data_IF_309533323266
#
_entry.id   IF_309533323266
#
_cell.length_a   1.000
_cell.length_b   1.000
_cell.length_c   1.000
_cell.angle_alpha   90.00
_cell.angle_beta   90.00
_cell.angle_gamma   90.00
#
_symmetry.space_group_name_H-M   'P 1'
#
loop_
_entity.id
_entity.type
_entity.pdbx_description
1 polymer ?
#
# COMPACT_ATOMS: atom_id res chain seq x y z
N UNK A 1 5.01 5.71 -9.36
CA UNK A 1 4.54 5.23 -10.62
C UNK A 1 5.49 5.42 -11.82
N UNK A 2 4.96 4.40 -12.66
CA UNK A 2 5.63 4.31 -13.91
C UNK A 2 5.21 5.55 -14.85
N UNK A 3 5.99 6.25 -15.33
CA UNK A 3 6.10 7.10 -16.12
C UNK A 3 4.93 7.12 -18.30
N UNK A 4 5.70 5.79 -17.98
CA UNK A 4 4.62 4.69 -19.00
C UNK A 4 3.53 4.58 -19.02
N UNK A 5 2.38 4.89 -19.96
CA UNK A 5 1.19 4.71 -19.95
C UNK A 5 0.55 3.44 -20.65
N UNK A 6 1.85 2.49 -21.44
CA UNK A 6 1.34 1.51 -21.43
C UNK A 6 1.41 -0.16 -19.93
N UNK A 7 2.59 0.53 -19.41
CA UNK A 7 2.71 0.24 -18.04
C UNK A 7 1.96 0.40 -16.52
N UNK A 8 1.58 1.60 -16.77
CA UNK A 8 0.62 2.12 -15.72
C UNK A 8 -0.78 1.23 -16.16
N UNK A 9 -1.13 1.14 -17.24
CA UNK A 9 -2.46 0.63 -17.33
C UNK A 9 -2.84 -0.98 -17.04
N UNK A 10 -1.19 -1.54 -17.00
CA UNK A 10 -1.34 -3.20 -16.60
C UNK A 10 -1.67 -2.92 -14.76
N UNK A 11 -1.09 -1.81 -14.38
CA UNK A 11 -1.17 -1.49 -12.86
C UNK A 11 -2.57 -1.33 -12.29
N UNK A 12 -3.21 -1.19 -13.45
CA UNK A 12 -5.06 -1.25 -13.03
C UNK A 12 -5.85 -2.03 -12.76
N UNK A 13 -6.26 -1.56 -10.98
CA UNK A 13 -7.25 -2.50 -10.66
C UNK A 13 -8.70 -1.99 -10.61
N UNK A 14 -9.37 -2.95 -11.27
CA UNK A 14 -11.10 -2.84 -11.63
C UNK A 14 -12.27 -2.94 -10.12
N UNK A 15 -12.98 -2.47 -10.00
CA UNK A 15 -13.97 -2.48 -9.20
C UNK A 15 -14.32 -3.66 -8.93
N UNK A 16 -14.54 -4.73 -9.93
CA UNK A 16 -15.44 -5.90 -9.80
C UNK A 16 -14.19 -7.19 -9.06
N UNK A 17 -12.74 -6.54 -9.47
CA UNK A 17 -11.60 -7.27 -8.86
C UNK A 17 -11.50 -7.14 -7.65
N UNK A 18 -11.82 -5.69 -7.07
CA UNK A 18 -11.69 -5.00 -5.60
C UNK A 18 -12.93 -5.95 -4.80
N UNK A 19 -14.29 -5.76 -5.22
CA UNK A 19 -15.17 -6.32 -4.59
C UNK A 19 -15.20 -7.81 -4.44
N UNK A 20 -14.76 -8.85 -5.61
CA UNK A 20 -14.02 -9.68 -5.41
C UNK A 20 -13.21 -10.89 -4.38
N UNK A 21 -12.45 -9.70 -3.94
CA UNK A 21 -11.17 -9.59 -2.85
C UNK A 21 -11.81 -9.39 -1.89
N UNK A 22 -12.56 -8.66 -1.81
CA UNK A 22 -12.97 -8.20 -0.37
C UNK A 22 -14.29 -9.24 0.04
N UNK A 23 -15.16 -9.61 -0.69
CA UNK A 23 -16.38 -10.68 -0.87
C UNK A 23 -15.30 -11.95 -0.36
N UNK A 24 -14.64 -12.09 -0.32
CA UNK A 24 -13.58 -13.54 -0.55
C UNK A 24 -13.06 -13.00 1.01
N UNK A 25 -12.67 -12.28 1.56
CA UNK A 25 -11.58 -12.22 2.62
C UNK A 25 -12.80 -11.57 3.83
N UNK A 26 -14.15 -11.35 3.55
CA UNK A 26 -15.32 -11.32 4.32
C UNK A 26 -15.59 -12.81 4.46
N UNK A 27 -15.75 -13.66 3.17
CA UNK A 27 -16.74 -14.95 3.42
C UNK A 27 -15.25 -15.87 4.72
N UNK A 28 -13.98 -15.62 4.80
CA UNK A 28 -13.36 -16.14 5.40
C UNK A 28 -13.23 -16.08 6.86
N UNK A 29 -13.56 -14.73 7.04
CA UNK A 29 -13.62 -14.38 8.34
C UNK A 29 -15.16 -15.01 8.70
N UNK A 30 -15.86 -15.15 8.58
CA UNK A 30 -17.37 -15.41 9.10
C UNK A 30 -17.49 -17.00 8.87
N UNK A 31 -16.69 -17.80 8.88
CA UNK A 31 -16.25 -19.35 8.46
C UNK A 31 -16.11 -20.07 9.82
N UNK A 32 -16.04 -19.06 10.73
CA UNK A 32 -15.63 -19.53 12.21
C UNK A 32 -16.38 -19.32 13.04
N UNK A 33 -17.34 -18.73 12.86
CA UNK A 33 -18.75 -18.55 13.88
C UNK A 33 -20.42 -18.99 14.13
N UNK A 34 -20.50 -19.75 12.81
CA UNK A 34 -21.70 -20.40 12.83
C UNK A 34 -21.31 -22.05 12.26
N UNK A 35 -21.79 -23.11 13.36
CA UNK A 35 -22.03 -24.20 13.26
C UNK A 35 -22.97 -24.67 13.08
N UNK A 36 -23.20 -24.85 12.07
CA UNK A 36 -24.85 -25.87 11.54
C UNK A 36 -25.31 -25.15 10.16
N UNK A 37 -24.86 -25.95 9.21
CA UNK A 37 -25.21 -26.19 7.90
C UNK A 37 -24.59 -27.40 7.37
N UNK A 38 -24.96 -28.26 6.88
CA UNK A 38 -25.07 -29.71 6.73
C UNK A 38 -24.69 -29.56 4.90
N UNK A 39 -24.08 -29.50 4.35
CA UNK A 39 -23.85 -29.33 3.10
C UNK A 39 -22.18 -29.74 2.41
N UNK A 40 -22.44 -31.13 1.68
CA UNK A 40 -21.59 -32.40 1.39
C UNK A 40 -20.12 -31.76 0.85
N UNK A 41 -19.15 -32.32 1.20
CA UNK A 41 -17.46 -31.90 0.72
C UNK A 41 -17.41 -32.52 -0.91
N UNK A 42 -17.61 -31.17 -1.33
CA UNK A 42 -17.17 -31.23 -3.29
C UNK A 42 -16.09 -30.59 -3.34
N UNK A 43 -15.24 -31.27 -4.21
CA UNK A 43 -13.52 -30.97 -4.76
C UNK A 43 -13.41 -29.80 -4.86
N UNK A 44 -13.43 -28.73 -3.67
CA UNK A 44 -13.18 -27.18 -3.63
C UNK A 44 -11.78 -27.16 -3.16
N UNK A 45 -11.27 -26.57 -4.06
CA UNK A 45 -10.02 -25.32 -4.91
C UNK A 45 -9.84 -24.22 -3.47
N UNK A 46 -11.33 -23.91 -3.23
CA UNK A 46 -12.01 -22.68 -2.75
C UNK A 46 -11.43 -22.52 -0.93
N UNK A 47 -11.78 -23.61 -0.34
CA UNK A 47 -11.98 -23.63 0.75
C UNK A 47 -10.13 -23.14 1.35
N UNK A 48 -9.35 -23.65 1.01
CA UNK A 48 -7.47 -23.55 0.95
C UNK A 48 -7.40 -21.90 0.52
N UNK A 49 -8.08 -21.40 0.20
CA UNK A 49 -7.98 -19.98 -0.30
C UNK A 49 -8.60 -19.27 0.46
N UNK A 50 -9.68 -19.55 0.79
CA UNK A 50 -10.07 -18.87 1.82
C UNK A 50 -9.71 -18.58 3.07
N UNK A 51 -8.84 -19.83 3.35
CA UNK A 51 -8.31 -19.66 4.67
C UNK A 51 -6.96 -18.95 4.45
N UNK A 52 -6.44 -18.35 3.57
CA UNK A 52 -5.04 -17.70 3.53
C UNK A 52 -5.29 -16.20 3.11
N UNK A 53 -6.50 -15.69 2.39
CA UNK A 53 -6.80 -14.35 2.16
C UNK A 53 -7.25 -13.95 3.55
N UNK A 54 -6.12 -13.43 4.37
CA UNK A 54 -7.25 -12.51 5.06
C UNK A 54 -7.06 -11.14 5.00
N UNK A 55 -8.10 -10.14 5.75
CA UNK A 55 -7.71 -8.69 5.43
C UNK A 55 -6.28 -8.13 5.17
N UNK A 56 -5.28 -8.13 5.76
CA UNK A 56 -4.22 -7.75 5.89
C UNK A 56 -3.48 -8.48 4.63
N UNK A 57 -3.58 -9.38 4.01
CA UNK A 57 -3.29 -9.69 3.05
C UNK A 57 -4.02 -8.79 1.11
N UNK A 58 -5.00 -8.78 2.02
CA UNK A 58 -5.48 -7.87 0.64
C UNK A 58 -5.05 -6.67 0.55
N UNK A 59 -4.88 -5.96 1.68
CA UNK A 59 -4.63 -4.58 2.23
C UNK A 59 -3.36 -4.24 1.17
N UNK A 60 -2.61 -5.14 1.51
CA UNK A 60 -0.44 -5.61 0.87
C UNK A 60 -1.02 -5.94 -0.14
N UNK A 61 -1.79 -6.22 -1.22
CA UNK A 61 -1.91 -6.29 -2.31
C UNK A 61 -2.39 -5.26 -2.89
N UNK A 62 -3.15 -4.90 -3.04
CA UNK A 62 -3.71 -3.69 -3.30
C UNK A 62 -2.84 -2.30 -3.17
N UNK A 63 -2.02 -2.06 -2.46
CA UNK A 63 -0.73 -1.10 -2.16
C UNK A 63 -0.49 -0.43 -3.19
N UNK A 64 0.12 0.34 -4.14
CA UNK A 64 0.41 0.74 -5.21
C UNK A 64 0.06 -0.05 -6.49
N UNK A 65 -1.69 -0.16 -6.43
CA UNK A 65 -2.17 -0.80 -7.69
C UNK A 65 -2.83 1.29 -8.15
N UNK A 66 -2.96 1.24 -9.62
CA UNK A 66 -3.59 2.88 -10.05
C UNK A 66 -4.94 2.14 -9.82
N UNK A 67 -5.97 2.91 -9.99
CA UNK A 67 -7.45 2.93 -9.53
C UNK A 67 -7.99 4.09 -10.40
N UNK A 68 -8.97 4.55 -11.43
CA UNK A 68 -10.08 5.46 -11.71
C UNK A 68 -11.04 5.49 -10.92
N UNK A 69 -11.23 6.37 -10.67
CA UNK A 69 -12.20 7.20 -9.55
C UNK A 69 -13.06 8.18 -10.15
N UNK A 70 -14.73 8.07 -9.82
CA UNK A 70 -15.40 8.87 -9.91
C UNK A 70 -15.37 9.71 -8.64
N UNK A 71 -14.93 11.09 -8.95
CA UNK A 71 -14.93 12.05 -8.04
C UNK A 71 -16.28 12.39 -7.42
N UNK A 72 -16.35 12.40 -6.05
CA UNK A 72 -17.78 12.85 -5.86
C UNK A 72 -17.77 14.19 -5.65
N UNK A 73 -19.06 14.37 -6.19
CA UNK A 73 -19.54 16.12 -6.19
C UNK A 73 -18.90 17.28 -4.63
N UNK A 74 -19.02 16.88 -3.78
CA UNK A 74 -18.11 17.54 -2.44
C UNK A 74 -16.50 17.89 -2.76
N UNK A 75 -15.79 17.11 -3.74
CA UNK A 75 -14.47 17.07 -4.12
C UNK A 75 -14.12 17.24 -5.06
N UNK A 76 -15.23 17.38 -6.10
CA UNK A 76 -14.87 17.89 -7.25
C UNK A 76 -14.13 19.28 -7.29
N UNK A 77 -14.43 20.45 -6.45
CA UNK A 77 -14.09 21.56 -6.28
C UNK A 77 -12.75 21.14 -6.47
N UNK A 78 -11.96 20.50 -5.11
CA UNK A 78 -10.26 20.62 -4.61
C UNK A 78 -9.80 19.55 -6.00
N UNK A 79 -10.80 18.75 -5.91
CA UNK A 79 -9.60 17.61 -7.10
C UNK A 79 -9.40 18.09 -8.29
N UNK A 80 -10.78 18.38 -8.98
CA UNK A 80 -10.73 18.60 -10.45
C UNK A 80 -10.40 19.98 -10.93
N UNK A 81 -11.24 20.75 -9.87
CA UNK A 81 -11.35 22.35 -10.48
C UNK A 81 -10.08 22.91 -10.15
N UNK A 82 -9.50 22.76 -8.86
CA UNK A 82 -7.96 23.22 -8.15
C UNK A 82 -7.10 22.82 -9.08
N UNK A 83 -6.85 21.77 -9.70
CA UNK A 83 -5.69 20.95 -10.44
C UNK A 83 -5.44 21.86 -11.71
N UNK A 84 -4.34 22.39 -11.76
CA UNK A 84 -3.69 23.28 -12.90
C UNK A 84 -3.84 22.38 -13.92
N UNK A 85 -3.36 21.02 -13.91
CA UNK A 85 -3.02 20.49 -15.21
C UNK A 85 -4.35 19.46 -15.37
N UNK A 86 -5.45 19.64 -14.86
CA UNK A 86 -6.53 19.03 -15.48
C UNK A 86 -7.29 20.38 -16.61
N UNK A 87 -7.17 21.20 -15.62
CA UNK A 87 -7.01 22.66 -16.69
C UNK A 87 -7.04 22.89 -17.72
N UNK A 88 -5.17 22.80 -17.93
CA UNK A 88 -4.55 22.87 -18.61
C UNK A 88 -4.52 21.99 -19.59
N UNK A 89 -5.46 20.23 -19.60
CA UNK A 89 -5.36 19.43 -20.45
C UNK A 89 -7.35 19.84 -21.53
N UNK A 90 -7.71 20.44 -20.43
CA UNK A 90 -9.25 20.82 -20.97
C UNK A 90 -8.92 22.02 -22.24
N UNK A 91 -7.83 22.89 -21.76
CA UNK A 91 -7.39 23.72 -23.01
C UNK A 91 -7.05 23.70 -24.02
N UNK A 92 -6.28 22.43 -23.95
CA UNK A 92 -4.94 21.90 -24.79
C UNK A 92 -6.26 21.29 -26.03
N UNK A 93 -7.41 20.17 -25.44
CA UNK A 93 -8.59 19.80 -25.52
C UNK A 93 -9.60 20.59 -26.92
N UNK A 94 -10.22 21.42 -26.34
CA UNK A 94 -10.82 22.70 -26.95
C UNK A 94 -12.11 22.22 -26.24
N UNK A 95 -12.35 20.71 -25.27
CA UNK A 95 -13.62 20.47 -24.56
C UNK A 95 -13.86 21.89 -24.02
N UNK A 96 -15.14 22.39 -24.28
CA UNK A 96 -16.12 22.99 -23.51
C UNK A 96 -16.42 22.83 -22.27
N UNK A 97 -16.95 23.68 -21.16
CA UNK A 97 -17.00 23.56 -19.55
C UNK A 97 -17.82 22.55 -19.18
N UNK A 98 -18.78 21.62 -19.89
CA UNK A 98 -19.71 20.81 -19.66
C UNK A 98 -19.53 19.65 -20.10
N UNK A 99 -17.98 19.16 -20.58
CA UNK A 99 -17.86 17.72 -20.49
C UNK A 99 -16.91 17.57 -19.09
N UNK A 100 -17.78 17.66 -17.89
CA UNK A 100 -16.71 17.71 -16.51
C UNK A 100 -16.19 16.24 -16.99
N UNK A 101 -14.95 16.06 -16.73
CA UNK A 101 -13.92 14.60 -15.92
C UNK A 101 -14.37 14.51 -14.88
N UNK A 102 -15.55 13.40 -14.94
CA UNK A 102 -15.48 12.70 -13.21
C UNK A 102 -14.74 12.20 -12.69
N UNK A 103 -14.10 11.78 -13.51
CA UNK A 103 -12.71 10.55 -13.27
C UNK A 103 -11.42 10.97 -13.15
N UNK A 104 -10.87 10.60 -12.22
CA UNK A 104 -9.26 10.70 -11.30
C UNK A 104 -8.79 9.20 -11.57
N UNK A 105 -7.45 9.15 -12.15
CA UNK A 105 -6.48 8.32 -11.16
C UNK A 105 -6.12 8.52 -10.57
N UNK A 106 -6.14 7.73 -9.15
CA UNK A 106 -5.35 8.06 -8.13
C UNK A 106 -4.49 6.27 -7.82
N UNK A 107 -3.27 6.72 -6.60
CA UNK A 107 -2.57 5.46 -6.06
C UNK A 107 -3.25 5.04 -5.41
N UNK A 108 -3.37 3.89 -4.83
CA UNK A 108 -3.64 3.08 -3.21
C UNK A 108 -2.81 3.51 -2.91
N UNK A 109 -2.62 3.86 -1.29
CA UNK A 109 -1.85 3.75 -0.65
C UNK A 109 -2.57 3.41 0.55
N UNK A 110 -3.91 2.67 1.14
CA UNK A 110 -4.21 2.68 1.93
C UNK A 110 -5.89 2.11 2.01
N UNK A 111 -6.10 0.92 2.51
CA UNK A 111 -7.18 -0.05 2.55
C UNK A 111 -7.70 0.34 3.80
N UNK A 112 -8.79 0.98 4.44
CA UNK A 112 -9.26 1.33 6.00
C UNK A 112 -10.83 0.28 6.00
N UNK A 113 -11.26 0.22 6.39
CA UNK A 113 -12.88 -0.33 6.94
C UNK A 113 -13.47 1.64 7.39
N UNK A 114 -14.72 1.36 6.75
CA UNK A 114 -15.63 2.46 7.50
C UNK A 114 -15.96 2.71 8.65
N UNK A 115 -15.20 3.57 9.14
CA UNK A 115 -16.28 3.61 10.63
C UNK A 115 -17.41 3.72 10.71
N UNK A 116 -18.11 2.72 11.32
CA UNK A 116 -19.77 2.80 11.42
C UNK A 116 -20.17 3.74 12.52
N UNK A 117 -20.51 4.96 12.00
CA UNK A 117 -21.31 5.91 13.35
C UNK A 117 -22.91 5.17 13.36
N UNK A 118 -22.66 4.84 14.47
CA UNK A 118 -23.68 4.20 15.77
C UNK A 118 -24.73 5.43 15.09
N UNK A 119 -25.57 5.24 14.16
CA UNK A 119 -26.91 5.41 13.82
C UNK A 119 -28.02 4.50 14.17
N UNK A 120 -28.60 5.36 15.47
CA UNK A 120 -29.99 4.73 15.56
C UNK A 120 -30.80 5.87 14.56
N UNK A 121 -31.20 4.81 13.47
CA UNK A 121 -32.09 5.62 12.28
C UNK A 121 -32.15 4.35 11.79
N UNK A 122 -33.69 4.69 10.99
CA UNK A 122 -34.09 3.21 10.38
C UNK A 122 -33.83 2.85 9.14
N UNK A 123 -33.31 1.60 8.88
CA UNK A 123 -32.72 1.08 7.18
C UNK A 123 -34.36 1.35 6.98
N UNK A 124 -34.29 2.19 5.78
CA UNK A 124 -35.51 2.15 4.86
C UNK A 124 -34.48 1.58 3.66
N UNK A 125 -35.07 0.24 3.99
CA UNK A 125 -34.81 -0.67 2.45
C UNK A 125 -34.63 0.19 1.35
N UNK A 126 -33.60 -0.32 0.92
CA UNK A 126 -33.08 0.29 -0.49
C UNK A 126 -32.33 -1.16 -0.98
N UNK A 127 -33.04 -1.96 -1.32
CA UNK A 127 -32.76 -2.82 -2.78
C UNK A 127 -31.27 -2.78 -3.10
N UNK A 128 -29.93 -2.51 -2.66
CA UNK A 128 -28.92 -2.60 -3.09
C UNK A 128 -28.31 -4.47 -3.31
N UNK A 129 -28.09 -4.66 -4.18
CA UNK A 129 -27.16 -5.84 -4.82
C UNK A 129 -26.48 -5.85 -3.57
N UNK A 130 -26.45 -7.36 -3.09
CA UNK A 130 -24.91 -7.28 -1.76
C UNK A 130 -23.73 -7.21 -2.22
N UNK A 131 -23.15 -6.82 -3.87
CA UNK A 131 -22.22 -6.77 -3.77
C UNK A 131 -21.94 -4.99 -3.47
N UNK A 132 -23.00 -4.24 -3.50
CA UNK A 132 -23.11 -3.08 -3.29
C UNK A 132 -22.50 -2.33 -1.84
N UNK A 133 -22.85 -3.48 -0.75
CA UNK A 133 -23.21 -3.19 -0.01
C UNK A 133 -21.58 -3.17 0.88
N UNK A 134 -21.03 -4.56 0.40
CA UNK A 134 -19.54 -4.42 0.97
C UNK A 134 -18.47 -3.43 0.33
N UNK A 135 -18.37 -3.38 -0.71
CA UNK A 135 -18.15 -1.71 -1.72
C UNK A 135 -18.25 -0.45 -0.62
N UNK A 136 -19.43 -0.28 -0.12
CA UNK A 136 -19.88 0.62 1.05
C UNK A 136 -19.38 0.96 2.51
N UNK A 137 -19.09 -0.05 2.90
CA UNK A 137 -18.19 -0.77 3.81
C UNK A 137 -16.41 -0.55 3.87
N UNK A 138 -15.79 -0.37 2.90
CA UNK A 138 -14.50 0.05 2.45
C UNK A 138 -13.95 1.71 2.44
N UNK A 139 -12.95 2.00 2.76
CA UNK A 139 -12.17 3.28 2.14
C UNK A 139 -11.03 2.93 1.46
N UNK A 140 -11.10 3.61 0.25
CA UNK A 140 -9.69 3.73 -0.19
C UNK A 140 -8.58 4.96 0.35
N UNK A 141 -7.34 4.87 0.59
CA UNK A 141 -6.53 6.46 0.34
C UNK A 141 -5.81 6.28 -0.35
N UNK A 142 -6.19 7.37 -1.66
CA UNK A 142 -5.67 7.49 -2.89
C UNK A 142 -4.88 8.59 -2.88
N UNK A 143 -3.40 8.34 -3.40
CA UNK A 143 -2.61 9.39 -3.55
C UNK A 143 -3.11 9.87 -5.37
N UNK A 144 -3.73 10.91 -4.99
CA UNK A 144 -4.24 11.56 -6.48
C UNK A 144 -2.11 12.78 -7.10
N UNK A 145 -1.31 12.72 -6.57
CA UNK A 145 0.18 13.31 -6.97
C UNK A 145 0.09 14.50 -6.19
N UNK A 146 -1.05 15.11 -5.82
CA UNK A 146 -1.23 16.80 -5.17
C UNK A 146 -1.93 16.29 -4.09
N UNK A 147 -2.61 15.47 -3.87
CA UNK A 147 -3.48 15.22 -2.68
C UNK A 147 -3.66 13.59 -2.26
N UNK A 148 -3.82 13.19 -0.98
CA UNK A 148 -3.83 12.21 -0.37
C UNK A 148 -5.47 11.94 0.06
N UNK A 149 -6.34 11.52 -0.48
CA UNK A 149 -7.41 11.40 0.08
C UNK A 149 -8.19 10.47 0.14
N UNK A 150 -8.77 10.00 1.19
CA UNK A 150 -9.78 9.00 1.54
C UNK A 150 -11.11 8.91 0.70
N UNK A 151 -11.30 7.84 -0.41
CA UNK A 151 -12.42 7.49 -1.05
C UNK A 151 -13.19 6.48 -1.02
N UNK A 152 -14.81 6.39 -0.81
CA UNK A 152 -15.33 5.10 -1.34
C UNK A 152 -14.97 3.65 -2.19
N UNK A 153 -14.69 2.48 -1.84
CA UNK A 153 -14.51 1.50 -2.74
C UNK A 153 -15.59 1.75 -3.86
N UNK A 154 -16.65 2.21 -3.40
CA UNK A 154 -18.06 2.07 -4.30
C UNK A 154 -18.23 3.21 -5.64
N UNK A 155 -16.80 4.32 -5.30
CA UNK A 155 -16.35 5.19 -6.26
C UNK A 155 -15.46 4.70 -7.28
N UNK A 156 -14.80 3.68 -7.17
CA UNK A 156 -14.12 2.78 -8.11
C UNK A 156 -14.71 2.73 -9.74
N UNK A 157 -13.97 2.69 -10.94
CA UNK A 157 -14.72 2.17 -12.22
C UNK A 157 -14.33 1.15 -12.48
N UNK A 158 -14.54 0.66 -13.14
CA UNK A 158 -14.44 -0.91 -13.94
C UNK A 158 -13.48 -0.37 -15.40
N UNK A 159 -13.97 0.50 -15.74
CA UNK A 159 -13.38 1.28 -17.48
C UNK A 159 -12.00 1.63 -17.07
N UNK A 160 -11.33 1.40 -18.25
CA UNK A 160 -9.74 1.36 -18.43
C UNK A 160 -9.88 3.23 -17.97
N UNK A 161 -8.34 4.01 -17.50
CA UNK A 161 -8.48 4.79 -17.08
C UNK A 161 -7.62 5.44 -18.58
N UNK A 162 -8.14 6.79 -18.99
CA UNK A 162 -7.24 7.22 -20.50
C UNK A 162 -5.91 7.58 -20.69
N UNK A 163 -4.98 7.56 -21.50
CA UNK A 163 -3.83 8.32 -21.39
C UNK A 163 -3.58 9.89 -20.94
N UNK A 164 -4.77 11.00 -21.46
CA UNK A 164 -4.88 12.36 -20.62
C UNK A 164 -5.08 11.81 -19.20
N UNK A 165 -5.95 10.97 -18.72
CA UNK A 165 -5.67 10.72 -16.93
C UNK A 165 -4.68 10.48 -16.77
N UNK A 166 -3.94 9.72 -17.17
CA UNK A 166 -2.95 9.09 -16.78
C UNK A 166 -1.79 9.78 -16.78
N UNK A 167 -1.73 11.19 -17.60
CA UNK A 167 -0.85 12.00 -17.59
C UNK A 167 -0.94 13.45 -16.78
N UNK A 168 -2.17 13.55 -16.58
CA UNK A 168 -2.95 14.71 -15.48
C UNK A 168 -2.35 14.14 -14.30
N UNK A 169 -2.28 12.55 -14.01
CA UNK A 169 -2.01 12.08 -12.57
C UNK A 169 -0.11 12.34 -12.38
N UNK A 170 0.28 11.65 -13.63
CA UNK A 170 2.13 12.21 -13.60
C UNK A 170 2.37 13.04 -13.24
N UNK A 171 1.76 14.39 -14.31
CA UNK A 171 1.80 15.94 -14.03
C UNK A 171 2.09 16.38 -12.33
N UNK A 172 0.63 15.93 -12.07
CA UNK A 172 0.63 16.56 -10.98
C UNK A 172 1.53 15.51 -9.55
N UNK A 173 1.29 14.09 -9.49
CA UNK A 173 2.79 13.80 -9.02
C UNK A 173 4.31 14.44 -8.74
N UNK A 174 4.53 14.87 -10.27
CA UNK A 174 6.29 15.88 -10.35
C UNK A 174 6.31 17.12 -9.74
N UNK A 175 5.01 17.50 -9.85
CA UNK A 175 4.76 19.17 -9.11
C UNK A 175 5.14 19.31 -7.58
N UNK A 176 4.61 18.14 -7.28
CA UNK A 176 4.60 18.65 -5.61
C UNK A 176 6.20 18.23 -5.34
N UNK A 177 7.24 17.49 -6.33
CA UNK A 177 8.23 17.33 -5.83
C UNK A 177 9.41 18.81 -5.83
N UNK A 178 9.17 19.89 -6.55
CA UNK A 178 9.88 21.06 -6.97
C UNK A 178 9.99 22.02 -5.26
N UNK A 179 9.03 21.52 -4.41
CA UNK A 179 9.05 22.49 -2.89
C UNK A 179 9.21 21.75 -1.55
N UNK A 180 9.47 20.61 -1.81
CA UNK A 180 9.81 19.93 -0.85
C UNK A 180 11.00 18.92 -0.63
N UNK A 181 11.84 18.85 -0.15
CA UNK A 181 13.64 18.21 -0.02
C UNK A 181 13.10 16.86 0.72
N UNK A 182 12.02 16.77 1.46
CA UNK A 182 12.01 15.39 1.85
C UNK A 182 10.56 15.05 2.00
N UNK A 183 10.53 14.27 0.68
CA UNK A 183 8.90 13.21 1.14
C UNK A 183 9.26 11.99 -0.13
N UNK A 184 9.07 10.79 0.16
CA UNK A 184 9.04 9.62 -0.30
C UNK A 184 9.51 9.29 -1.66
N UNK A 185 9.07 8.38 -2.46
CA UNK A 185 9.81 7.94 -4.09
C UNK A 185 8.53 8.15 -4.77
N UNK A 186 7.63 9.70 -5.14
CA UNK A 186 6.71 9.54 -6.07
C UNK A 186 6.72 8.30 -7.43
N UNK A 187 7.73 7.98 -8.01
CA UNK A 187 8.34 7.16 -9.09
C UNK A 187 8.73 6.10 -8.16
N UNK A 188 7.61 4.72 -7.90
CA UNK A 188 7.66 3.29 -7.86
C UNK A 188 8.96 2.97 -9.42
N UNK A 189 9.84 2.60 -9.07
CA UNK A 189 11.22 1.87 -9.42
C UNK A 189 10.59 0.90 -10.35
N UNK A 190 11.13 0.50 -11.50
CA UNK A 190 10.76 -0.82 -12.93
C UNK A 190 10.15 -1.79 -12.17
N UNK A 191 11.01 -1.97 -11.31
CA UNK A 191 11.32 -3.47 -10.21
C UNK A 191 10.11 -3.47 -9.61
N UNK A 192 9.48 -2.38 -9.04
CA UNK A 192 8.17 -2.12 -8.16
C UNK A 192 7.11 -2.27 -9.04
N UNK A 193 7.17 -1.66 -9.89
CA UNK A 193 6.07 -1.86 -10.68
C UNK A 193 6.02 -2.93 -12.04
N UNK A 194 6.58 -3.86 -11.73
CA UNK A 194 6.72 -5.36 -12.29
C UNK A 194 6.21 -6.02 -11.86
N UNK A 195 6.55 -6.20 -9.96
CA UNK A 195 5.53 -6.72 -8.97
C UNK A 195 4.24 -6.67 -9.18
N UNK A 196 3.48 -5.21 -9.03
CA UNK A 196 2.40 -4.52 -8.86
C UNK A 196 1.83 -5.28 -10.33
N UNK A 197 2.31 -5.23 -11.42
CA UNK A 197 1.65 -5.92 -12.60
C UNK A 197 1.38 -7.36 -12.40
N UNK A 198 2.50 -8.42 -11.98
CA UNK A 198 2.75 -9.37 -11.62
C UNK A 198 1.08 -10.09 -10.43
N UNK A 199 1.02 -9.14 -9.08
CA UNK A 199 -0.16 -8.87 -8.35
C UNK A 199 -1.08 -9.02 -9.00
N UNK A 200 -1.07 -8.38 -9.82
CA UNK A 200 -2.75 -7.91 -10.63
C UNK A 200 -2.93 -8.80 -11.56
N UNK A 201 -1.86 -9.22 -12.18
CA UNK A 201 -1.99 -10.22 -13.17
C UNK A 201 -2.86 -11.56 -12.49
N UNK A 202 -2.09 -11.97 -11.75
CA UNK A 202 -2.31 -12.97 -10.73
C UNK A 202 -3.77 -12.94 -10.18
N UNK A 203 -3.83 -11.72 -9.34
CA UNK A 203 -5.46 -11.64 -9.27
C UNK A 203 -6.83 -11.49 -10.04
N UNK A 204 -6.36 -10.80 -11.27
CA UNK A 204 -7.52 -11.14 -12.17
C UNK A 204 -7.79 -12.66 -12.87
N UNK A 205 -6.42 -13.53 -12.69
CA UNK A 205 -6.53 -14.63 -12.69
C UNK A 205 -7.40 -15.51 -11.87
N UNK A 206 -6.56 -15.34 -10.84
CA UNK A 206 -7.96 -15.87 -9.27
C UNK A 206 -9.47 -15.10 -9.20
N UNK A 207 -9.67 -14.15 -9.28
CA UNK A 207 -10.90 -13.41 -9.79
C UNK A 207 -12.04 -14.20 -10.58
N UNK A 208 -11.02 -14.44 -11.67
CA UNK A 208 -11.94 -15.06 -12.72
C UNK A 208 -12.04 -16.55 -12.26
N UNK A 209 -11.31 -17.27 -11.85
CA UNK A 209 -11.26 -18.97 -11.79
C UNK A 209 -12.48 -18.68 -10.49
N UNK A 210 -12.59 -18.08 -9.59
CA UNK A 210 -13.40 -18.17 -8.55
C UNK A 210 -15.09 -17.39 -9.21
N UNK A 211 -14.66 -16.60 -10.07
CA UNK A 211 -16.01 -16.38 -10.68
C UNK A 211 -16.44 -17.45 -11.62
N UNK A 212 -15.64 -18.24 -12.16
CA UNK A 212 -16.02 -19.06 -13.23
C UNK A 212 -16.05 -20.64 -11.93
N UNK A 213 -15.81 -20.94 -11.26
CA UNK A 213 -15.88 -21.59 -10.57
C UNK A 213 -17.73 -21.51 -9.58
N UNK A 214 -18.07 -20.39 -9.58
CA UNK A 214 -19.33 -19.59 -8.37
C UNK A 214 -20.40 -19.89 -9.97
N UNK A 215 -19.75 -19.25 -11.28
CA UNK A 215 -20.91 -19.91 -12.50
C UNK A 215 -21.08 -20.95 -13.19
N UNK A 216 -20.30 -21.85 -12.78
CA UNK A 216 -20.25 -23.37 -13.07
C UNK A 216 -21.27 -24.29 -12.18
N UNK A 217 -21.74 -23.66 -11.43
CA UNK A 217 -23.23 -24.07 -11.39
C UNK A 217 -24.64 -23.09 -11.66
N UNK A 218 -24.24 -22.16 -12.20
CA UNK A 218 -25.60 -21.52 -12.99
C UNK A 218 -24.92 -21.51 -15.19
N UNK A 219 -23.82 -22.31 -15.03
CA UNK A 219 -23.55 -22.38 -16.65
C UNK A 219 -23.80 -24.06 -17.49
N UNK A 220 -23.68 -24.91 -16.23
CA UNK A 220 -23.44 -26.31 -16.89
C UNK A 220 -25.11 -26.39 -17.48
N UNK A 221 -25.77 -25.24 -17.76
CA UNK A 221 -27.00 -25.12 -18.09
C UNK A 221 -27.14 -24.57 -19.58
N UNK A 222 -26.66 -23.71 -19.93
CA UNK A 222 -26.61 -22.26 -20.45
C UNK A 222 -25.01 -22.29 -21.58
N UNK A 223 -24.21 -22.92 -21.71
CA UNK A 223 -23.01 -22.59 -22.62
C UNK A 223 -22.71 -24.09 -23.47
N UNK A 224 -23.33 -24.51 -23.78
CA UNK A 224 -23.23 -25.14 -25.26
C UNK A 224 -23.15 -24.72 -26.52
N UNK A 225 -22.96 -23.72 -26.26
CA UNK A 225 -22.64 -23.17 -28.06
C UNK A 225 -21.58 -22.21 -27.88
N UNK A 226 -20.58 -22.92 -28.90
CA UNK A 226 -19.00 -21.97 -29.16
C UNK A 226 -17.93 -22.80 -28.53
N UNK A 227 -17.21 -23.85 -28.85
CA UNK A 227 -16.42 -23.89 -29.80
C UNK A 227 -14.69 -24.62 -28.62
N UNK A 228 -14.26 -25.76 -29.54
CA UNK A 228 -12.79 -26.22 -29.32
C UNK A 228 -12.89 -26.88 -27.94
N UNK A 229 -12.61 -28.34 -28.01
CA UNK A 229 -11.57 -29.25 -27.64
C UNK A 229 -12.02 -30.24 -26.35
N UNK A 230 -12.88 -31.24 -26.20
CA UNK A 230 -13.48 -32.18 -25.65
C UNK A 230 -12.87 -33.08 -25.83
N UNK A 231 -11.88 -33.30 -25.02
CA UNK A 231 -10.87 -34.59 -24.48
C UNK A 231 -11.34 -35.26 -23.61
N UNK A 232 -12.31 -36.30 -23.81
CA UNK A 232 -12.81 -36.88 -23.02
C UNK A 232 -11.48 -37.71 -22.28
N UNK A 233 -11.57 -37.79 -20.88
CA UNK A 233 -10.43 -38.83 -20.08
C UNK A 233 -11.79 -39.69 -19.52
N UNK A 234 -11.72 -41.34 -19.42
CA UNK A 234 -12.48 -41.60 -18.52
C UNK A 234 -11.99 -41.75 -16.75
N UNK A 235 -12.84 -41.46 -16.10
CA UNK A 235 -12.86 -41.96 -14.57
C UNK A 235 -13.30 -42.99 -14.10
N UNK A 236 -12.76 -43.87 -13.78
CA UNK A 236 -13.46 -44.89 -13.15
C UNK A 236 -13.71 -44.43 -11.50
N UNK A 237 -14.46 -44.80 -11.49
CA UNK A 237 -15.70 -44.85 -10.30
C UNK A 237 -15.14 -46.14 -9.27
N UNK A 238 -14.06 -45.84 -8.49
CA UNK A 238 -14.45 -47.20 -7.37
C UNK A 238 -15.22 -46.23 -5.90
N UNK A 239 -16.37 -46.66 -5.93
CA UNK A 239 -17.11 -45.75 -4.89
C UNK A 239 -17.23 -47.51 -3.67
N UNK A 240 -16.56 -47.19 -2.39
CA UNK A 240 -16.94 -48.14 -1.21
C UNK A 240 -18.30 -47.89 -0.89
N UNK A 241 -19.01 -48.98 -1.38
CA UNK A 241 -20.52 -48.69 -0.10
C UNK A 241 -20.66 -49.82 0.62
N UNK A 242 -20.59 -49.54 1.50
CA UNK A 242 -21.06 -50.39 2.83
C UNK A 242 -22.58 -50.90 3.04
N UNK A 243 -23.00 -52.39 2.82
CA UNK A 243 -24.20 -52.44 2.88
C UNK A 243 -24.41 -54.12 3.37
N UNK A 244 -24.64 -54.70 4.14
CA UNK A 244 -25.03 -55.76 4.70
C UNK A 244 -26.32 -56.46 4.51
N UNK A 245 -25.77 -57.68 3.99
CA UNK A 245 -27.42 -59.02 4.29
C UNK A 245 -28.38 -58.86 3.08
N UNK A 246 -28.54 -60.05 2.31
CA UNK A 246 -29.35 -60.90 2.34
C UNK A 246 -29.22 -62.20 1.81
N UNK A 247 -28.99 -63.22 2.30
CA UNK A 247 -28.61 -64.56 2.16
C UNK A 247 -29.25 -65.16 0.78
N UNK A 248 -29.40 -65.07 -0.05
CA UNK A 248 -30.25 -65.75 -1.11
C UNK A 248 -29.48 -66.87 -1.94
N UNK A 249 -28.93 -68.13 -1.54
CA UNK A 249 -28.93 -69.15 -2.30
C UNK A 249 -29.41 -69.33 -3.52
N UNK A 250 -29.02 -68.72 -4.86
CA UNK A 250 -29.88 -69.47 -5.77
C UNK A 250 -28.48 -70.12 -6.70
N UNK A 251 -27.66 -71.59 -6.24
CA UNK A 251 -26.96 -72.03 -7.06
C UNK A 251 -27.69 -72.29 -8.72
N UNK A 252 -27.40 -70.55 -9.26
CA UNK A 252 -27.38 -70.99 -10.61
C UNK A 252 -25.79 -71.03 -11.36
N UNK A 253 -25.60 -72.87 -11.35
CA UNK A 253 -24.72 -72.96 -12.76
C UNK A 253 -24.32 -72.44 -13.58
N UNK A 254 -23.59 -71.64 -13.92
CA UNK A 254 -23.55 -71.06 -15.65
C UNK A 254 -23.25 -72.21 -15.82
N UNK A 255 -24.37 -73.02 -16.85
CA UNK A 255 -24.32 -73.97 -18.02
C UNK A 255 -23.33 -73.05 -19.21
N UNK A 256 -21.97 -73.55 -18.87
CA UNK A 256 -20.94 -73.41 -19.67
C UNK A 256 -21.56 -74.68 -20.61
N UNK A 257 -22.40 -74.71 -21.63
CA UNK A 257 -22.31 -75.12 -22.97
C UNK A 257 -20.93 -74.98 -23.00
N UNK A 258 -20.15 -76.21 -23.12
CA UNK A 258 -18.82 -76.65 -23.95
C UNK A 258 -19.47 -76.81 -25.18
N UNK A 259 -19.74 -75.87 -26.08
CA UNK A 259 -19.07 -75.67 -27.68
C UNK A 259 -18.17 -74.79 -27.82
N UNK A 260 -16.71 -75.53 -26.66
CA UNK A 260 -15.50 -75.54 -27.64
C UNK A 260 -15.69 -75.89 -28.64
N UNK A 261 -15.80 -74.54 -29.59
CA UNK A 261 -15.65 -74.51 -31.02
C UNK A 261 -13.83 -74.90 -30.94
N UNK A 262 -13.49 -76.51 -31.90
CA UNK A 262 -12.37 -76.21 -31.66
C UNK A 262 -11.94 -75.44 -32.17
N UNK A 263 -11.23 -74.60 -31.82
CA UNK A 263 -10.33 -73.22 -32.41
C UNK A 263 -9.07 -74.09 -33.40
N UNK A 264 -9.18 -74.12 -34.83
CA UNK A 264 -8.16 -74.89 -35.68
C UNK A 264 -7.21 -74.33 -35.04
N UNK A 265 -5.98 -75.41 -35.37
CA UNK A 265 -5.23 -75.20 -35.14
C UNK A 265 -4.06 -73.83 -35.17
N UNK A 266 -4.87 -73.58 -36.67
CA UNK A 266 -3.99 -71.97 -37.10
C UNK A 266 -4.46 -71.16 -35.88
N UNK A 267 -5.69 -71.22 -35.74
CA UNK A 267 -6.57 -70.18 -34.85
C UNK A 267 -6.33 -69.85 -33.63
N UNK A 268 -5.41 -71.11 -32.66
CA UNK A 268 -4.90 -71.05 -31.66
C UNK A 268 -3.57 -70.66 -31.78
N UNK A 269 -3.04 -70.38 -32.42
CA UNK A 269 -1.44 -70.26 -32.95
C UNK A 269 -1.67 -68.43 -32.70
N UNK A 270 -2.54 -67.98 -33.27
CA UNK A 270 -2.88 -66.87 -33.90
C UNK A 270 -3.48 -66.00 -32.60
N UNK A 271 -4.36 -66.61 -31.45
CA UNK A 271 -3.99 -65.94 -30.12
C UNK A 271 -3.29 -66.28 -29.21
N UNK A 272 -2.02 -67.22 -29.51
CA UNK A 272 -0.93 -67.37 -28.68
C UNK A 272 0.12 -66.28 -29.34
N UNK A 273 -0.01 -65.99 -30.75
CA UNK A 273 0.53 -64.87 -30.97
C UNK A 273 0.12 -63.21 -30.43
N UNK A 274 -1.34 -62.90 -30.31
CA UNK A 274 -1.67 -61.93 -29.66
C UNK A 274 -1.48 -61.87 -28.30
N UNK A 275 -1.62 -63.35 -27.89
CA UNK A 275 -1.46 -62.42 -26.10
C UNK A 275 0.09 -62.36 -25.97
N UNK A 276 0.80 -63.01 -26.56
CA UNK A 276 2.37 -62.38 -26.11
C UNK A 276 2.30 -61.21 -26.70
N UNK A 277 1.77 -60.77 -27.89
CA UNK A 277 1.93 -59.38 -28.11
C UNK A 277 1.10 -58.78 -27.18
N UNK A 278 0.07 -58.63 -26.42
CA UNK A 278 -0.88 -58.25 -25.29
C UNK A 278 0.30 -58.10 -23.96
N UNK A 279 0.83 -59.38 -23.71
CA UNK A 279 2.22 -59.17 -22.82
C UNK A 279 3.37 -58.10 -22.97
N UNK A 280 3.76 -58.15 -24.13
CA UNK A 280 4.59 -56.88 -24.38
C UNK A 280 4.58 -55.55 -24.57
N UNK A 281 3.07 -55.37 -24.83
CA UNK A 281 2.40 -53.96 -24.71
C UNK A 281 2.16 -54.05 -23.13
N UNK A 282 1.74 -54.94 -22.11
CA UNK A 282 2.15 -54.22 -20.60
C UNK A 282 3.16 -54.16 -20.02
N UNK A 283 4.19 -55.49 -20.67
CA UNK A 283 5.53 -54.99 -19.67
C UNK A 283 6.00 -53.70 -20.68
N UNK A 284 6.13 -52.84 -22.15
CA UNK A 284 6.05 -51.34 -22.45
C UNK A 284 5.84 -50.24 -21.80
N UNK A 285 3.95 -50.88 -21.36
CA UNK A 285 3.55 -49.81 -20.36
C UNK A 285 3.87 -49.66 -19.17
N UNK A 286 4.63 -50.32 -18.41
CA UNK A 286 5.30 -51.47 -16.98
C UNK A 286 6.30 -50.28 -17.23
N UNK A 287 7.27 -50.66 -17.75
CA UNK A 287 8.82 -49.43 -18.25
C UNK A 287 8.29 -47.98 -18.39
N UNK A 288 7.44 -47.79 -19.72
CA UNK A 288 7.05 -46.57 -19.59
C UNK A 288 6.45 -45.64 -18.22
N UNK A 289 5.61 -46.00 -17.45
CA UNK A 289 5.25 -46.04 -15.90
C UNK A 289 6.50 -46.07 -15.36
N UNK A 290 7.33 -46.80 -15.13
CA UNK A 290 8.21 -46.93 -14.09
C UNK A 290 9.52 -45.79 -14.80
N UNK A 291 9.89 -45.30 -15.78
CA UNK A 291 10.73 -44.47 -15.94
C UNK A 291 10.27 -42.96 -16.15
N UNK A 292 8.50 -42.76 -16.05
CA UNK A 292 7.49 -41.51 -15.66
C UNK A 292 8.29 -41.35 -14.27
N UNK A 293 7.85 -42.46 -13.44
CA UNK A 293 7.68 -42.74 -11.66
C UNK A 293 9.42 -41.88 -11.42
N UNK A 294 10.65 -42.58 -12.01
CA UNK A 294 12.09 -42.11 -12.08
C UNK A 294 12.14 -40.50 -12.55
N UNK A 295 11.74 -40.25 -13.60
CA UNK A 295 11.42 -39.17 -14.03
C UNK A 295 10.61 -37.58 -13.01
N UNK A 296 10.43 -38.31 -12.29
CA UNK A 296 8.88 -37.23 -11.30
C UNK A 296 9.98 -36.96 -10.05
N UNK A 297 10.65 -38.24 -9.70
CA UNK A 297 11.36 -38.70 -8.67
C UNK A 297 12.84 -37.55 -8.72
N UNK A 298 13.35 -37.79 -9.99
CA UNK A 298 14.36 -36.79 -10.31
C UNK A 298 14.24 -35.29 -10.54
N UNK A 299 12.84 -34.68 -11.37
CA UNK A 299 12.39 -33.48 -10.72
C UNK A 299 12.14 -32.95 -9.55
N UNK A 300 11.14 -34.00 -8.73
CA UNK A 300 11.21 -33.59 -7.38
C UNK A 300 12.39 -33.39 -6.81
N UNK A 301 13.24 -33.96 -6.44
CA UNK A 301 14.51 -34.06 -6.06
C UNK A 301 15.46 -32.76 -6.61
N UNK A 302 15.23 -32.25 -7.82
CA UNK A 302 16.03 -31.09 -8.70
C UNK A 302 15.12 -29.85 -8.14
N UNK A 303 14.18 -30.05 -8.00
CA UNK A 303 13.27 -28.92 -7.42
C UNK A 303 13.74 -29.03 -5.78
N UNK A 304 13.47 -29.87 -5.20
CA UNK A 304 13.78 -29.36 -3.06
C UNK A 304 15.36 -28.95 -3.62
N UNK A 305 16.31 -29.24 -4.36
CA UNK A 305 17.69 -28.38 -4.08
C UNK A 305 17.42 -27.16 -4.26
N UNK A 306 16.59 -26.54 -5.58
CA UNK A 306 16.25 -25.47 -6.08
C UNK A 306 15.56 -24.92 -4.58
N UNK A 307 14.58 -25.06 -4.20
CA UNK A 307 14.04 -24.50 -2.83
C UNK A 307 15.24 -24.08 -1.73
N UNK A 308 15.96 -25.32 -1.40
CA UNK A 308 17.15 -25.44 -0.29
C UNK A 308 17.84 -24.28 -0.86
N UNK A 309 18.33 -23.99 -1.82
CA UNK A 309 19.31 -22.74 -2.23
C UNK A 309 18.65 -21.24 -2.37
N UNK A 310 17.38 -21.57 -3.06
CA UNK A 310 16.48 -20.10 -2.44
C UNK A 310 16.59 -20.06 -0.52
N UNK A 311 16.23 -20.70 -0.30
CA UNK A 311 15.83 -20.83 1.27
C UNK A 311 17.17 -20.24 1.74
N UNK A 312 18.41 -20.70 1.82
CA UNK A 312 19.88 -20.18 2.10
C UNK A 312 19.95 -18.95 1.56
N UNK A 313 19.76 -18.67 0.18
CA UNK A 313 19.98 -17.12 0.11
C UNK A 313 19.03 -16.23 0.88
N UNK A 314 17.87 -16.24 0.96
CA UNK A 314 17.40 -15.83 1.79
C UNK A 314 17.58 -15.52 3.14
N UNK A 315 18.10 -16.06 3.56
CA UNK A 315 18.80 -16.20 5.28
C UNK A 315 20.04 -15.61 5.09
N UNK A 316 20.45 -15.46 4.12
CA UNK A 316 21.83 -14.76 3.93
C UNK A 316 21.73 -13.55 3.51
N UNK A 317 20.37 -12.68 2.83
CA UNK A 317 19.97 -11.68 2.11
C UNK A 317 19.44 -11.06 3.74
N UNK A 318 18.63 -11.94 4.52
CA UNK A 318 17.98 -11.19 5.67
C UNK A 318 19.26 -11.12 7.41
N UNK A 319 20.32 -11.82 6.85
CA UNK A 319 21.57 -11.61 7.42
C UNK A 319 22.18 -10.32 7.48
N UNK A 320 22.33 -10.03 5.95
CA UNK A 320 23.17 -8.77 5.30
C UNK A 320 22.31 -7.95 6.00
N UNK A 321 20.93 -7.76 5.54
CA UNK A 321 20.36 -6.59 5.77
C UNK A 321 20.36 -6.04 7.32
N UNK A 322 20.27 -7.03 8.23
CA UNK A 322 20.19 -7.07 9.53
C UNK A 322 20.89 -6.30 10.03
N UNK A 323 22.55 -6.71 9.34
CA UNK A 323 23.56 -5.63 9.53
C UNK A 323 23.48 -4.59 9.19
N UNK A 324 23.23 -4.47 7.87
CA UNK A 324 22.89 -3.13 7.67
C UNK A 324 21.85 -2.08 8.36
N UNK A 325 21.13 -2.59 9.22
CA UNK A 325 19.49 -2.23 9.64
C UNK A 325 20.51 -1.49 11.27
N UNK A 326 21.83 -2.79 11.37
CA UNK A 326 22.52 -2.25 12.74
C UNK A 326 23.54 -0.86 12.64
N UNK A 327 23.99 -0.95 11.34
CA UNK A 327 25.24 0.05 11.41
C UNK A 327 24.14 1.24 10.70
N UNK A 328 23.06 1.17 10.40
CA UNK A 328 22.23 2.37 10.17
C UNK A 328 21.65 3.09 11.65
N UNK A 329 21.43 1.68 12.55
CA UNK A 329 21.04 2.18 14.05
C UNK A 329 22.41 3.15 14.50
N UNK A 330 23.60 2.78 14.60
CA UNK A 330 24.55 3.28 14.82
C UNK A 330 24.74 4.68 14.51
N UNK A 331 24.74 4.49 13.00
CA UNK A 331 25.11 5.88 12.58
C UNK A 331 23.89 7.04 13.22
N UNK A 332 22.36 7.07 13.15
CA UNK A 332 21.75 7.49 13.66
C UNK A 332 22.09 7.89 14.93
N UNK A 333 22.38 6.63 15.75
CA UNK A 333 22.40 7.49 17.22
C UNK A 333 23.40 8.50 17.49
N UNK A 334 24.98 7.63 17.06
CA UNK A 334 25.76 9.04 16.77
C UNK A 334 25.75 10.13 16.09
N UNK A 335 25.05 10.49 15.14
CA UNK A 335 24.45 11.70 14.77
C UNK A 335 23.70 12.22 15.36
N UNK A 336 22.57 11.56 16.34
CA UNK A 336 21.85 12.15 17.56
C UNK A 336 22.56 13.02 18.98
N UNK A 337 23.95 11.72 18.76
CA UNK A 337 24.94 12.21 19.69
C UNK A 337 25.73 13.54 19.90
N UNK A 338 25.76 13.89 18.23
CA UNK A 338 27.05 14.87 18.29
C UNK A 338 26.30 16.01 17.70
N UNK A 339 24.63 16.16 17.42
CA UNK A 339 23.53 17.25 17.44
C UNK A 339 23.54 18.01 18.65
N UNK A 340 23.43 16.49 19.94
CA UNK A 340 23.03 16.77 21.17
C UNK A 340 24.19 17.62 21.66
N UNK A 341 25.54 17.49 21.06
CA UNK A 341 26.58 18.25 21.84
C UNK A 341 26.82 19.97 20.97
N UNK A 342 26.46 19.87 19.95
CA UNK A 342 26.87 21.11 19.40
C UNK A 342 25.07 21.81 19.95
N UNK A 343 24.25 21.24 20.03
CA UNK A 343 23.14 22.09 21.02
C UNK A 343 23.68 22.56 22.43
N UNK A 344 24.49 21.52 23.16
CA UNK A 344 25.06 21.94 24.16
C UNK A 344 25.91 23.50 24.44
N UNK A 345 26.83 22.74 23.45
CA UNK A 345 27.60 24.26 22.78
C UNK A 345 26.95 25.19 22.33
N UNK A 346 26.13 25.13 21.98
CA UNK A 346 25.59 26.79 21.31
C UNK A 346 24.68 26.94 22.36
N UNK A 347 24.19 26.23 23.55
CA UNK A 347 23.50 27.16 24.62
C UNK A 347 24.20 27.68 25.79
N UNK A 348 25.99 27.06 25.85
CA UNK A 348 26.28 27.98 26.20
C UNK A 348 27.53 28.86 26.27
N UNK A 349 27.23 29.28 24.09
CA UNK A 349 27.85 30.41 23.68
C UNK A 349 26.52 31.24 24.09
N UNK A 350 25.51 30.91 23.55
CA UNK A 350 24.21 32.16 24.10
C UNK A 350 24.22 32.34 25.62
N UNK A 351 24.56 31.85 26.25
CA UNK A 351 25.04 31.67 28.18
C UNK A 351 26.02 33.29 28.34
N UNK A 352 27.16 32.74 27.56
CA UNK A 352 28.47 33.91 27.37
C UNK A 352 27.98 34.86 26.55
N UNK A 353 27.02 34.94 25.48
CA UNK A 353 26.44 35.98 24.84
C UNK A 353 26.08 36.75 25.66
N UNK A 354 24.79 36.44 26.62
CA UNK A 354 24.22 36.96 27.51
C UNK A 354 25.18 37.66 28.69
N UNK A 355 25.95 37.25 29.46
CA UNK A 355 27.42 37.80 30.39
C UNK A 355 27.90 39.44 29.96
N UNK A 356 28.42 38.53 28.36
CA UNK A 356 28.92 39.65 27.73
C UNK A 356 27.59 40.91 27.43
N UNK A 357 26.58 41.12 27.05
CA UNK A 357 25.53 42.05 27.06
C UNK A 357 25.47 42.78 28.58
N UNK A 358 24.86 41.62 29.64
CA UNK A 358 24.78 42.26 30.86
C UNK A 358 25.96 43.43 31.32
N UNK A 359 27.80 42.59 31.01
CA UNK A 359 28.63 43.34 31.18
C UNK A 359 28.61 44.34 30.86
N UNK A 360 28.43 44.82 29.06
CA UNK A 360 28.49 46.27 28.23
C UNK A 360 27.07 46.91 29.14
N UNK A 361 26.19 46.68 29.26
CA UNK A 361 25.05 47.01 30.17
C UNK A 361 25.22 47.66 31.16
N UNK A 362 26.00 47.13 32.40
CA UNK A 362 26.95 47.87 33.37
C UNK A 362 27.80 48.67 32.60
N UNK A 363 28.41 48.43 32.03
CA UNK A 363 29.27 49.57 31.37
C UNK A 363 29.05 51.11 31.44
N UNK A 364 27.77 50.92 30.07
CA UNK A 364 27.24 51.57 29.65
C UNK A 364 26.33 52.49 30.62
N UNK A 365 25.33 51.73 31.60
CA UNK A 365 25.31 52.82 32.86
C UNK A 365 25.97 53.61 33.90
N UNK A 366 27.66 52.83 34.05
CA UNK A 366 29.09 53.71 34.57
C UNK A 366 29.00 55.18 33.32
N UNK A 367 29.30 55.08 32.28
CA UNK A 367 29.57 55.94 31.01
C UNK A 367 28.29 56.65 31.22
N UNK A 368 26.75 56.85 31.63
CA UNK A 368 26.25 57.71 32.18
C UNK A 368 26.33 58.39 33.33
N UNK A 369 26.42 57.45 34.65
CA UNK A 369 26.70 58.42 35.44
C UNK A 369 27.93 59.19 35.44
N UNK A 370 28.81 58.73 34.69
CA UNK A 370 30.11 60.10 34.54
C UNK A 370 29.72 60.95 33.59
N UNK A 371 28.86 60.72 32.15
CA UNK A 371 28.21 61.79 31.86
C UNK A 371 27.56 62.53 32.70
N UNK A 372 26.70 62.17 33.18
CA UNK A 372 26.01 63.44 34.57
C UNK A 372 26.50 64.15 35.25
N UNK A 373 28.02 63.25 36.07
CA UNK A 373 29.18 63.82 36.61
C UNK A 373 29.68 64.89 36.29
N UNK A 374 30.09 64.83 35.00
CA UNK A 374 30.69 65.48 33.86
C UNK A 374 29.97 66.94 33.80
N UNK A 375 28.36 66.64 33.05
CA UNK A 375 27.67 67.75 33.08
C UNK A 375 27.31 68.69 34.36
N UNK A 376 27.34 68.01 35.66
CA UNK A 376 27.53 68.91 36.63
C UNK A 376 28.41 69.78 37.01
N UNK A 377 29.51 68.89 36.94
CA UNK A 377 31.13 69.48 37.02
C UNK A 377 30.79 70.71 35.96
N UNK A 378 30.60 70.92 34.31
CA UNK A 378 29.90 71.76 33.77
C UNK A 378 29.19 72.91 34.32
N UNK A 379 28.06 72.47 34.74
CA UNK A 379 27.08 73.54 34.98
C UNK A 379 28.03 74.08 36.39
N UNK A 380 28.70 73.50 37.23
CA UNK A 380 29.76 74.69 38.40
C UNK A 380 30.55 75.45 37.51
N UNK A 381 31.06 75.09 36.54
CA UNK A 381 32.43 75.50 35.66
C UNK A 381 31.95 77.00 35.47
N UNK A 382 30.60 76.45 34.20
CA UNK A 382 29.89 77.25 33.53
C UNK A 382 29.99 78.81 34.78
N UNK A 383 29.11 78.07 35.72
CA UNK A 383 28.84 79.19 37.26
C UNK A 383 29.97 79.94 37.64
N UNK A 384 30.69 79.32 37.75
CA UNK A 384 32.13 79.76 38.00
C UNK A 384 32.96 81.06 37.19
N UNK A 385 32.42 80.52 35.86
CA UNK A 385 32.89 81.39 34.66
C UNK A 385 32.08 82.21 34.69
N UNK A 386 30.88 82.85 34.63
CA UNK A 386 29.51 83.33 34.83
C UNK A 386 30.02 84.75 35.82
N UNK A 387 30.59 83.84 37.09
CA UNK A 387 31.01 84.97 38.56
C UNK A 387 32.61 85.52 38.18
N UNK A 388 33.18 84.67 37.37
CA UNK A 388 34.18 85.73 36.98
C UNK A 388 34.10 86.18 35.97
N UNK A 389 33.14 86.60 34.98
CA UNK A 389 32.96 87.29 34.16
C UNK A 389 32.28 88.67 34.75
N UNK A 390 31.69 87.88 35.75
CA UNK A 390 30.81 89.45 36.20
C UNK A 390 31.94 90.02 37.59
N UNK A 391 33.21 89.13 37.15
CA UNK A 391 34.27 90.23 38.14
C UNK A 391 35.25 91.06 37.37
N UNK A 392 34.76 92.02 36.58
CA UNK A 392 34.41 93.35 36.28
C UNK A 392 33.96 94.35 36.94
N UNK A 393 33.85 93.88 38.52
CA UNK A 393 33.61 94.89 39.22
C UNK A 393 33.99 94.94 40.41
N UNK A 394 34.44 95.83 41.77
CA UNK A 394 35.30 95.84 42.56
C UNK A 394 35.14 94.66 43.72
N UNK A 395 36.04 94.41 44.34
CA UNK A 395 36.60 92.88 44.86
C UNK A 395 35.28 93.21 46.12
N UNK A 396 34.99 94.22 46.69
CA UNK A 396 34.00 94.45 47.67
C UNK A 396 32.87 94.25 47.59
N UNK A 397 32.43 94.39 46.63
CA UNK A 397 30.74 93.72 46.03
C UNK A 397 30.42 92.42 45.74
N UNK A 398 31.84 91.56 45.43
CA UNK A 398 31.46 90.51 45.57
C UNK A 398 31.45 89.46 46.79
N UNK A 399 32.23 90.08 47.90
CA UNK A 399 32.09 89.64 49.41
C UNK A 399 30.73 89.73 49.75
N UNK A 400 29.97 91.00 49.05
CA UNK A 400 28.64 91.38 50.33
C UNK A 400 27.77 90.61 49.38
N UNK A 401 27.72 90.07 48.14
CA UNK A 401 27.05 89.13 47.06
C UNK A 401 27.42 87.31 47.80
N UNK A 402 28.56 87.00 48.22
CA UNK A 402 28.71 85.93 48.41
C UNK A 402 28.42 85.73 49.65
N UNK A 403 28.23 86.68 51.26
CA UNK A 403 27.16 86.68 52.10
C UNK A 403 25.81 86.47 52.02
N UNK A 404 24.86 86.98 51.09
CA UNK A 404 23.83 87.34 51.07
C UNK A 404 23.58 85.47 50.07
N UNK A 405 24.20 84.99 49.06
CA UNK A 405 23.53 84.00 48.63
C UNK A 405 23.85 83.22 49.64
N UNK A 406 25.09 83.11 50.73
CA UNK A 406 25.50 81.72 51.59
C UNK A 406 24.27 81.83 52.53
N UNK A 407 23.42 82.60 52.86
CA UNK A 407 22.41 83.20 53.71
C UNK A 407 21.31 82.29 53.07
N UNK A 408 20.82 82.80 51.98
CA UNK A 408 20.07 82.06 51.08
C UNK A 408 19.95 81.16 50.33
N UNK A 409 21.39 79.99 51.03
CA UNK A 409 21.46 78.94 50.69
C UNK A 409 21.49 77.81 52.05
N UNK A 410 21.47 78.69 53.11
CA UNK A 410 21.27 77.75 54.28
C UNK A 410 19.75 78.00 55.18
N UNK A 411 18.60 78.41 54.52
CA UNK A 411 17.19 78.46 54.53
C UNK A 411 16.84 77.15 53.77
#
# INVERSE_FOLDING_TARGET
>A
MPSNYALASQCQLQRDELHELLALSASAAGAGADGGGAGAPACDKLPLWRLLLTEAHVRSLLVHALVRVSVPKSRQQQLIQGNKYVQAGLQATGATAGQQHHYRVGKVVALVPRPRAASDGPQTKADASPAASLLSEWLLGLDFGEATELVGAKYVSNEPFSAEEHAVFVRSCLSTRIGTAAAAPALMTAAEADVVVRNLHDIRQYVAAVVAARGGKAAATATVVAGVGARKRPRDGADIGDGSSNNNNNNNEPDFDAEAELLSREQLLVERARHREERRRWESLRDEQQRHLSGLRQLLNSKNGEIQRVLHAQRQAEAEHRTELEQWRGKTEEQGQAMRRIERELAEEREVQKEHREKTERLVAQLKKLAEQTRKFKEVSDAVAEWLRLGTKQPEEVLASLKRKLAESQM
#
